data_IF_025533235939
#
_entry.id   IF_025533235939
#
_cell.length_a   1.000
_cell.length_b   1.000
_cell.length_c   1.000
_cell.angle_alpha   90.00
_cell.angle_beta   90.00
_cell.angle_gamma   90.00
#
_symmetry.space_group_name_H-M   'P 1'
#
loop_
_entity.id
_entity.type
_entity.pdbx_description
1 polymer ?
#
# COMPACT_ATOMS: atom_id res chain seq x y z
N UNK A 1 21.27 -60.07 -8.31
CA UNK A 1 22.34 -60.72 -7.95
C UNK A 1 22.12 -60.34 -6.40
N UNK A 2 21.95 -61.42 -6.03
CA UNK A 2 23.14 -62.92 -5.58
C UNK A 2 23.94 -61.70 -4.79
N UNK A 3 24.73 -62.00 -3.53
CA UNK A 3 25.08 -63.08 -3.03
C UNK A 3 24.84 -62.80 -1.25
N UNK A 4 24.12 -64.03 0.19
CA UNK A 4 24.14 -65.38 -0.39
C UNK A 4 25.66 -65.69 0.36
N UNK A 5 25.76 -66.36 1.78
CA UNK A 5 26.35 -67.08 2.66
C UNK A 5 27.96 -66.77 2.64
N UNK A 6 27.92 -67.29 4.46
CA UNK A 6 28.67 -68.80 4.42
C UNK A 6 28.70 -68.60 6.22
N UNK A 7 27.41 -69.40 6.62
CA UNK A 7 27.86 -70.29 7.87
C UNK A 7 29.10 -71.49 7.84
N UNK A 8 30.05 -71.54 8.72
CA UNK A 8 31.29 -72.55 8.76
C UNK A 8 30.50 -72.99 10.26
N UNK A 9 30.50 -73.94 10.34
CA UNK A 9 29.97 -74.83 11.80
C UNK A 9 31.81 -75.62 11.50
N UNK A 10 32.28 -75.91 12.50
CA UNK A 10 32.80 -77.07 12.62
C UNK A 10 33.31 -77.16 14.28
N UNK A 11 33.08 -78.31 14.49
CA UNK A 11 33.12 -79.10 15.93
C UNK A 11 34.13 -80.03 15.72
N UNK A 12 35.34 -80.06 16.50
CA UNK A 12 35.98 -81.25 17.21
C UNK A 12 36.38 -80.75 18.71
N UNK A 13 36.12 -82.11 19.20
CA UNK A 13 36.82 -82.33 20.47
C UNK A 13 38.04 -82.43 20.72
N UNK A 14 38.82 -82.00 22.09
CA UNK A 14 40.24 -82.06 22.10
C UNK A 14 40.60 -81.65 23.19
N UNK A 15 40.26 -82.23 24.35
CA UNK A 15 40.39 -81.99 25.71
C UNK A 15 41.93 -82.02 25.75
N UNK A 16 42.87 -81.00 26.29
CA UNK A 16 44.24 -80.75 26.79
C UNK A 16 44.01 -79.93 28.20
N UNK A 17 44.99 -80.25 29.33
CA UNK A 17 45.00 -79.94 30.30
C UNK A 17 45.56 -78.38 30.35
N UNK A 18 44.34 -77.82 31.79
CA UNK A 18 44.72 -76.53 32.17
C UNK A 18 46.67 -76.37 32.68
N UNK A 19 47.21 -75.35 32.53
CA UNK A 19 48.11 -74.98 33.12
C UNK A 19 47.70 -73.29 33.41
N UNK A 20 47.69 -73.22 34.29
CA UNK A 20 46.94 -71.94 34.77
C UNK A 20 48.14 -70.66 34.94
N UNK A 21 47.91 -69.80 33.72
CA UNK A 21 48.70 -68.48 34.34
C UNK A 21 47.94 -67.74 35.42
N UNK A 22 48.52 -67.19 36.68
CA UNK A 22 48.01 -66.92 37.90
C UNK A 22 47.35 -65.43 37.29
N UNK A 23 46.19 -65.52 37.44
CA UNK A 23 45.30 -64.28 37.18
C UNK A 23 45.78 -63.33 38.68
N UNK A 24 46.28 -62.71 38.41
CA UNK A 24 46.68 -61.04 39.40
C UNK A 24 45.27 -60.60 39.77
N UNK A 25 44.98 -61.26 40.84
CA UNK A 25 44.00 -60.97 41.42
C UNK A 25 44.34 -60.28 42.05
N UNK A 26 43.47 -59.11 42.01
CA UNK A 26 42.72 -57.73 42.58
C UNK A 26 42.83 -57.91 44.13
N UNK A 27 43.45 -57.38 44.94
CA UNK A 27 43.17 -57.57 46.38
C UNK A 27 42.54 -56.50 46.49
N UNK A 28 41.68 -56.16 46.40
CA UNK A 28 40.29 -54.97 47.07
C UNK A 28 40.12 -55.32 48.47
N UNK A 29 39.72 -54.30 49.20
CA UNK A 29 39.16 -54.43 50.40
C UNK A 29 37.91 -55.52 50.14
N UNK A 30 37.58 -56.15 51.19
CA UNK A 30 35.95 -56.93 51.19
C UNK A 30 35.00 -56.10 50.66
N UNK A 31 33.96 -56.78 50.21
CA UNK A 31 32.41 -55.89 50.04
C UNK A 31 32.17 -56.64 51.55
N UNK A 32 31.22 -55.46 52.35
CA UNK A 32 30.35 -55.58 53.70
C UNK A 32 29.18 -55.22 53.38
N UNK A 33 28.82 -55.83 54.21
CA UNK A 33 27.19 -54.93 54.17
C UNK A 33 27.45 -54.77 56.01
N UNK A 34 26.68 -53.36 55.92
CA UNK A 34 26.01 -52.69 57.02
C UNK A 34 24.67 -52.06 57.16
N UNK A 35 23.52 -52.72 57.95
CA UNK A 35 22.77 -51.72 58.60
C UNK A 35 23.06 -50.83 59.59
N UNK A 36 22.25 -50.00 59.20
CA UNK A 36 22.19 -48.66 60.20
C UNK A 36 20.87 -48.25 60.78
N UNK A 37 20.94 -47.82 62.23
CA UNK A 37 19.71 -47.39 63.06
C UNK A 37 18.54 -46.63 62.24
N UNK A 38 18.75 -46.13 60.98
CA UNK A 38 17.89 -45.73 60.20
C UNK A 38 17.16 -46.55 59.22
N UNK A 39 17.43 -47.61 59.28
CA UNK A 39 16.98 -48.91 58.28
C UNK A 39 17.54 -48.49 57.17
N UNK A 40 18.86 -47.88 56.83
CA UNK A 40 19.77 -47.71 55.62
C UNK A 40 20.46 -49.02 55.58
N UNK A 41 21.01 -49.33 54.62
CA UNK A 41 22.01 -50.78 54.08
C UNK A 41 22.67 -50.27 52.86
N UNK A 42 23.81 -50.28 53.61
CA UNK A 42 25.06 -49.75 53.01
C UNK A 42 25.60 -51.27 52.50
N UNK A 43 25.89 -51.94 51.22
CA UNK A 43 27.11 -52.64 50.76
C UNK A 43 28.11 -51.96 50.16
N UNK A 44 29.19 -52.10 50.42
CA UNK A 44 30.60 -51.79 49.35
C UNK A 44 31.59 -51.97 50.04
N UNK A 45 33.39 -51.15 50.40
CA UNK A 45 34.13 -51.16 50.92
C UNK A 45 34.09 -50.11 51.96
N UNK A 46 35.33 -50.18 52.87
CA UNK A 46 34.89 -49.54 54.12
C UNK A 46 36.61 -49.70 54.25
N UNK A 47 36.82 -48.12 54.87
CA UNK A 47 37.99 -47.77 55.36
C UNK A 47 38.14 -47.06 56.36
N UNK A 48 38.41 -47.50 58.09
CA UNK A 48 38.23 -47.53 59.14
C UNK A 48 37.06 -47.06 59.71
N UNK A 49 36.55 -48.03 59.53
CA UNK A 49 35.13 -48.33 59.78
C UNK A 49 34.07 -47.67 59.20
N UNK A 50 34.45 -46.32 58.83
CA UNK A 50 33.08 -46.10 57.67
C UNK A 50 33.64 -46.19 56.17
N UNK A 51 32.61 -46.06 55.34
CA UNK A 51 32.44 -46.32 54.30
C UNK A 51 33.24 -45.35 53.72
N UNK A 52 33.54 -46.28 52.57
CA UNK A 52 35.09 -45.41 51.33
C UNK A 52 35.05 -46.53 50.35
N UNK A 53 35.32 -46.02 49.15
CA UNK A 53 35.98 -46.73 47.93
C UNK A 53 34.42 -47.00 47.12
N UNK A 54 33.82 -47.88 46.91
CA UNK A 54 32.58 -47.95 45.70
C UNK A 54 31.75 -48.78 46.65
N UNK A 55 30.68 -48.02 46.63
CA UNK A 55 29.15 -49.25 47.44
C UNK A 55 28.06 -48.49 47.10
N UNK A 56 27.08 -49.23 47.65
CA UNK A 56 25.36 -49.27 47.24
C UNK A 56 25.03 -48.66 48.75
N UNK A 57 24.40 -47.85 48.97
CA UNK A 57 23.32 -47.26 50.04
C UNK A 57 21.73 -47.65 49.64
N UNK A 58 20.84 -48.10 50.26
CA UNK A 58 19.49 -47.78 49.66
C UNK A 58 19.11 -47.39 51.18
N UNK A 59 17.68 -46.78 51.29
CA UNK A 59 17.04 -46.74 52.36
C UNK A 59 15.87 -46.74 52.57
N UNK A 60 15.13 -47.49 53.50
CA UNK A 60 13.62 -47.72 53.40
C UNK A 60 12.70 -46.45 52.00
N UNK A 61 12.73 -45.34 52.24
CA UNK A 61 12.54 -44.38 51.87
C UNK A 61 12.25 -44.81 50.09
N UNK A 62 13.04 -45.12 49.96
CA UNK A 62 12.78 -45.94 48.45
C UNK A 62 14.46 -45.19 47.48
N UNK A 63 15.27 -44.24 48.33
CA UNK A 63 16.84 -43.59 47.99
C UNK A 63 17.44 -44.96 47.77
N UNK A 64 18.33 -44.76 46.59
CA UNK A 64 19.25 -45.65 46.53
C UNK A 64 20.70 -44.82 46.16
N UNK A 65 21.89 -44.68 46.61
CA UNK A 65 22.87 -44.71 45.75
C UNK A 65 24.10 -45.77 45.74
N UNK A 66 24.52 -45.81 44.14
CA UNK A 66 25.51 -46.67 44.27
C UNK A 66 26.88 -45.88 43.47
N UNK A 67 27.66 -45.65 43.66
CA UNK A 67 28.92 -44.66 43.39
C UNK A 67 30.20 -44.60 44.48
N UNK A 68 30.66 -43.86 44.34
CA UNK A 68 31.70 -43.22 45.07
C UNK A 68 31.82 -42.87 46.55
N UNK A 69 32.59 -42.89 47.53
CA UNK A 69 32.74 -42.63 49.10
C UNK A 69 34.04 -42.51 49.32
N UNK A 70 34.18 -41.19 49.76
CA UNK A 70 34.97 -40.54 51.02
C UNK A 70 35.22 -40.72 52.67
N UNK A 71 35.03 -41.22 52.88
CA UNK A 71 35.26 -41.28 54.66
C UNK A 71 33.57 -41.34 55.22
N UNK A 72 32.84 -41.90 54.99
CA UNK A 72 31.46 -41.69 55.52
C UNK A 72 30.45 -40.67 54.44
N UNK A 73 31.19 -39.96 53.13
CA UNK A 73 30.30 -38.92 52.50
C UNK A 73 30.86 -39.37 50.75
N UNK A 74 29.20 -39.60 50.31
CA UNK A 74 29.08 -39.74 49.06
C UNK A 74 29.81 -38.61 48.17
N UNK A 75 30.80 -39.19 47.53
CA UNK A 75 31.57 -38.42 46.26
C UNK A 75 32.09 -38.82 45.40
N UNK A 76 32.59 -38.12 44.50
CA UNK A 76 33.17 -38.62 42.87
C UNK A 76 31.78 -38.93 42.24
N UNK A 77 32.33 -39.79 41.23
CA UNK A 77 31.08 -40.42 40.16
C UNK A 77 30.13 -41.61 40.72
N UNK A 78 28.59 -41.50 40.62
CA UNK A 78 27.63 -42.19 40.76
C UNK A 78 26.27 -42.15 40.45
N UNK A 79 25.61 -43.22 40.50
CA UNK A 79 24.32 -42.93 40.44
C UNK A 79 23.29 -42.81 41.65
N UNK A 80 22.96 -41.61 41.97
CA UNK A 80 21.42 -41.96 42.87
C UNK A 80 20.13 -41.79 42.21
N UNK A 81 18.85 -42.83 42.73
CA UNK A 81 17.41 -42.92 42.24
C UNK A 81 16.85 -42.38 43.71
N UNK A 82 16.16 -41.75 43.44
CA UNK A 82 15.54 -40.93 44.56
C UNK A 82 14.07 -41.75 44.88
N UNK A 83 13.46 -41.23 45.96
CA UNK A 83 12.05 -41.67 45.98
C UNK A 83 10.90 -41.71 45.18
N UNK A 84 11.20 -40.49 44.22
CA UNK A 84 10.10 -39.84 43.59
C UNK A 84 10.14 -40.50 42.35
N UNK A 85 11.32 -41.27 41.89
CA UNK A 85 11.68 -42.17 40.86
C UNK A 85 12.64 -41.57 39.80
N UNK A 86 13.13 -40.58 40.30
CA UNK A 86 13.98 -39.22 39.81
C UNK A 86 15.42 -39.81 39.79
N UNK A 87 16.20 -39.91 38.50
CA UNK A 87 17.72 -40.51 38.48
C UNK A 87 18.50 -39.52 38.44
N UNK A 88 19.52 -39.34 39.02
CA UNK A 88 20.82 -38.58 39.23
C UNK A 88 21.62 -39.53 38.38
N UNK A 89 22.75 -39.17 37.62
CA UNK A 89 23.82 -40.08 37.33
C UNK A 89 25.39 -39.00 37.27
N UNK A 90 26.36 -38.58 37.51
CA UNK A 90 27.33 -37.99 37.31
C UNK A 90 28.25 -38.09 38.95
N UNK A 91 28.63 -36.83 38.73
CA UNK A 91 29.75 -36.50 39.75
C UNK A 91 29.08 -35.96 41.03
N UNK A 92 29.46 -36.07 42.01
CA UNK A 92 28.93 -35.77 43.53
C UNK A 92 29.98 -35.43 44.48
N UNK A 93 29.99 -34.11 45.12
CA UNK A 93 30.61 -33.85 45.65
C UNK A 93 29.89 -33.32 47.43
N UNK A 94 29.71 -34.11 48.74
CA UNK A 94 29.82 -33.85 49.80
C UNK A 94 28.24 -34.27 49.46
N UNK A 95 28.01 -35.52 49.20
CA UNK A 95 26.47 -36.17 49.34
C UNK A 95 25.55 -35.13 47.74
N UNK A 96 26.03 -34.03 47.58
CA UNK A 96 25.27 -33.43 46.31
C UNK A 96 25.50 -33.36 44.72
N UNK A 97 24.67 -33.40 44.20
CA UNK A 97 25.10 -33.17 42.32
C UNK A 97 25.94 -32.32 42.54
N UNK A 98 27.42 -32.45 41.76
CA UNK A 98 28.51 -31.34 41.63
C UNK A 98 28.92 -31.60 40.21
N UNK A 99 29.42 -30.66 39.16
CA UNK A 99 30.32 -30.58 37.94
C UNK A 99 29.18 -31.24 37.18
N UNK A 100 29.65 -31.97 36.35
CA UNK A 100 29.27 -32.83 35.22
C UNK A 100 28.21 -33.65 35.55
N UNK A 101 26.62 -34.27 35.23
CA UNK A 101 25.73 -34.52 35.18
C UNK A 101 24.43 -34.87 34.33
N UNK A 102 24.05 -35.98 34.52
CA UNK A 102 22.48 -35.84 34.12
C UNK A 102 21.72 -36.64 34.98
N UNK A 103 20.23 -36.15 35.01
CA UNK A 103 18.49 -35.83 35.64
C UNK A 103 18.09 -36.14 34.87
N UNK A 104 17.06 -37.58 35.19
CA UNK A 104 15.93 -37.92 34.53
C UNK A 104 14.96 -37.75 35.57
N UNK A 105 13.85 -37.09 35.73
CA UNK A 105 12.85 -36.46 36.11
C UNK A 105 11.74 -37.54 35.67
N UNK A 106 11.16 -37.37 37.29
CA UNK A 106 10.01 -38.68 37.62
C UNK A 106 8.41 -38.25 36.34
N UNK A 107 9.06 -37.46 35.77
CA UNK A 107 7.58 -36.77 34.59
C UNK A 107 8.36 -37.68 32.87
N UNK A 108 9.66 -38.16 33.20
CA UNK A 108 10.41 -38.12 31.95
C UNK A 108 10.87 -37.21 31.28
N UNK A 109 11.02 -35.96 32.05
CA UNK A 109 11.96 -34.68 31.60
C UNK A 109 13.23 -35.27 32.23
N UNK A 110 14.35 -34.71 31.19
CA UNK A 110 15.70 -34.57 31.68
C UNK A 110 16.83 -33.31 31.31
N UNK A 111 17.49 -33.03 32.35
CA UNK A 111 19.04 -32.30 31.90
C UNK A 111 20.30 -33.14 32.48
N UNK A 112 21.25 -32.75 31.15
CA UNK A 112 21.92 -32.55 31.50
C UNK A 112 23.16 -31.71 30.91
N UNK A 113 24.32 -31.71 32.35
CA UNK A 113 25.28 -30.57 32.15
C UNK A 113 25.76 -30.17 33.58
N UNK A 114 25.74 -28.97 33.85
CA UNK A 114 26.45 -28.57 34.89
C UNK A 114 25.79 -28.42 36.40
N UNK A 115 26.08 -29.03 37.36
CA UNK A 115 25.68 -28.52 38.75
C UNK A 115 27.25 -28.23 39.73
N UNK A 116 26.44 -27.40 40.52
CA UNK A 116 26.80 -26.97 42.05
C UNK A 116 25.70 -26.92 42.89
N UNK A 117 27.43 -27.59 44.17
CA UNK A 117 26.58 -27.83 45.12
C UNK A 117 24.40 -28.10 44.99
N UNK A 118 24.20 -28.99 44.28
CA UNK A 118 23.10 -29.85 44.23
C UNK A 118 22.08 -28.73 43.40
N UNK A 119 22.11 -27.79 42.56
CA UNK A 119 21.63 -26.61 41.81
C UNK A 119 22.03 -26.68 40.36
N UNK A 120 21.09 -27.23 39.23
CA UNK A 120 21.26 -27.14 38.24
C UNK A 120 22.09 -25.21 37.85
N UNK A 121 23.11 -25.22 36.95
CA UNK A 121 23.60 -24.27 36.72
C UNK A 121 24.52 -24.27 35.53
N UNK A 122 25.35 -23.39 35.49
CA UNK A 122 26.22 -23.58 34.12
C UNK A 122 25.50 -23.98 32.65
N UNK A 123 26.51 -24.94 31.84
CA UNK A 123 25.86 -25.13 30.52
C UNK A 123 24.78 -26.12 30.67
N UNK A 124 23.81 -26.78 29.82
CA UNK A 124 23.35 -27.82 29.62
C UNK A 124 22.82 -28.34 28.32
N UNK A 125 21.84 -29.34 28.66
CA UNK A 125 20.52 -29.52 27.65
C UNK A 125 19.73 -29.78 28.57
N UNK A 126 18.23 -29.69 28.50
CA UNK A 126 17.22 -29.46 29.32
C UNK A 126 16.27 -30.49 27.95
N UNK A 127 15.33 -31.57 28.32
CA UNK A 127 14.50 -31.47 27.51
C UNK A 127 13.16 -32.24 29.04
N UNK A 128 12.28 -31.64 28.68
CA UNK A 128 11.08 -31.44 28.91
C UNK A 128 9.77 -32.33 28.98
N UNK A 129 9.07 -32.72 29.40
CA UNK A 129 8.20 -34.06 29.80
C UNK A 129 6.92 -33.60 28.18
N UNK A 130 6.75 -32.19 28.11
CA UNK A 130 6.09 -31.92 26.84
C UNK A 130 6.61 -31.70 25.49
N UNK A 131 7.88 -32.73 25.63
CA UNK A 131 8.90 -32.19 23.98
C UNK A 131 9.47 -30.98 23.96
N UNK A 132 9.70 -30.35 24.69
CA UNK A 132 10.59 -28.65 24.63
C UNK A 132 11.57 -29.16 24.46
N UNK A 133 12.45 -28.71 23.91
CA UNK A 133 14.38 -28.92 24.51
C UNK A 133 14.79 -27.40 24.54
N UNK A 134 15.63 -27.20 25.71
CA UNK A 134 16.56 -25.96 25.77
C UNK A 134 18.21 -26.56 25.90
N UNK A 135 19.26 -25.76 25.14
CA UNK A 135 20.41 -26.31 24.99
C UNK A 135 20.71 -24.84 25.21
N UNK A 136 22.05 -24.60 26.84
CA UNK A 136 22.12 -22.94 26.63
C UNK A 136 22.74 -23.15 28.22
N UNK A 137 22.73 -22.12 28.57
CA UNK A 137 22.75 -21.42 29.96
C UNK A 137 21.91 -21.33 31.03
N UNK A 138 22.33 -22.04 32.54
CA UNK A 138 21.23 -22.23 33.56
C UNK A 138 21.71 -21.59 34.80
N UNK A 139 20.60 -20.51 35.47
CA UNK A 139 21.14 -19.97 36.85
C UNK A 139 20.12 -20.32 37.82
N UNK A 140 20.89 -21.46 38.91
CA UNK A 140 19.46 -21.31 39.56
C UNK A 140 18.42 -21.94 39.13
N UNK A 141 18.65 -23.52 38.09
CA UNK A 141 17.56 -24.09 37.36
C UNK A 141 16.62 -23.52 36.37
N UNK A 142 17.07 -22.07 36.13
CA UNK A 142 16.02 -20.91 35.13
C UNK A 142 16.89 -20.66 33.80
N UNK A 143 16.21 -20.73 32.72
CA UNK A 143 17.37 -20.18 31.45
C UNK A 143 17.80 -18.94 31.95
N UNK A 144 19.20 -18.94 31.32
CA UNK A 144 20.06 -17.69 31.47
C UNK A 144 21.54 -17.62 30.45
N UNK A 145 21.81 -16.40 30.26
CA UNK A 145 22.94 -16.37 29.08
C UNK A 145 22.04 -16.72 27.88
N UNK A 146 23.25 -17.17 27.27
CA UNK A 146 22.32 -17.46 25.84
C UNK A 146 22.17 -19.06 25.94
N UNK A 147 20.91 -19.46 25.23
CA UNK A 147 20.50 -20.76 24.57
C UNK A 147 19.31 -20.90 23.80
N UNK A 148 19.41 -21.71 23.08
CA UNK A 148 18.25 -22.47 21.74
C UNK A 148 17.13 -22.89 22.71
N UNK A 149 15.84 -22.53 23.01
CA UNK A 149 14.83 -23.35 22.71
C UNK A 149 13.79 -23.64 21.73
N UNK A 150 13.74 -25.19 21.27
CA UNK A 150 13.04 -25.89 20.65
C UNK A 150 11.78 -26.26 21.02
N UNK A 151 10.46 -26.32 20.10
CA UNK A 151 9.36 -26.77 20.71
C UNK A 151 9.16 -27.56 19.37
N UNK A 152 7.97 -28.80 19.91
CA UNK A 152 8.18 -29.39 19.07
C UNK A 152 7.25 -29.22 17.96
N UNK A 153 6.71 -28.25 17.76
CA UNK A 153 5.96 -27.79 16.74
C UNK A 153 6.43 -26.46 15.36
N UNK A 154 7.97 -27.11 15.87
CA UNK A 154 8.93 -26.13 15.22
C UNK A 154 9.19 -24.90 15.20
N UNK A 155 8.42 -24.42 16.39
CA UNK A 155 9.00 -22.80 16.81
C UNK A 155 9.95 -22.82 17.61
N UNK A 156 11.18 -22.14 17.25
CA UNK A 156 12.84 -22.24 17.89
C UNK A 156 12.74 -20.56 18.47
N UNK A 157 13.84 -20.64 19.44
CA UNK A 157 14.17 -19.27 19.95
C UNK A 157 15.77 -19.47 20.15
N UNK A 158 16.30 -18.58 19.69
CA UNK A 158 17.85 -19.20 19.65
C UNK A 158 18.37 -16.95 20.25
N UNK A 159 18.39 -17.39 21.85
CA UNK A 159 18.79 -16.08 22.14
C UNK A 159 19.24 -16.01 23.26
N UNK A 160 19.10 -14.51 23.84
CA UNK A 160 19.57 -13.98 25.12
C UNK A 160 18.45 -14.36 26.29
N UNK A 161 18.79 -15.12 27.59
CA UNK A 161 18.05 -15.43 28.68
C UNK A 161 18.80 -14.69 29.86
N UNK A 162 17.18 -13.85 30.60
CA UNK A 162 17.24 -13.58 32.20
C UNK A 162 16.44 -13.94 32.90
N UNK A 163 16.97 -14.32 33.60
CA UNK A 163 16.07 -15.42 35.11
C UNK A 163 14.82 -15.69 34.28
N UNK A 164 15.07 -17.28 32.87
CA UNK A 164 14.07 -17.75 32.59
C UNK A 164 13.11 -17.33 31.48
N UNK A 165 13.29 -15.80 31.09
CA UNK A 165 12.90 -14.48 29.86
C UNK A 165 14.13 -14.46 29.17
N UNK A 166 12.95 -14.53 27.70
CA UNK A 166 14.03 -13.91 26.55
C UNK A 166 13.98 -13.01 27.05
N UNK A 167 15.43 -12.39 26.36
CA UNK A 167 15.55 -10.95 26.67
C UNK A 167 16.58 -10.36 25.38
N UNK A 168 17.35 -9.19 25.50
CA UNK A 168 18.51 -9.01 24.55
C UNK A 168 18.45 -9.43 23.44
N UNK A 169 19.16 -9.70 22.43
CA UNK A 169 19.15 -10.44 21.27
C UNK A 169 18.38 -11.46 21.04
N UNK A 170 17.67 -11.82 20.15
CA UNK A 170 17.37 -13.20 19.71
C UNK A 170 16.74 -13.51 17.81
N UNK A 171 16.80 -14.60 18.00
CA UNK A 171 16.44 -15.01 16.23
C UNK A 171 14.73 -16.08 17.34
N UNK A 172 14.03 -15.52 16.36
CA UNK A 172 12.18 -16.53 16.62
C UNK A 172 12.68 -17.08 15.20
N UNK A 173 12.10 -18.74 15.12
CA UNK A 173 11.90 -19.17 14.01
C UNK A 173 10.21 -19.57 14.55
N UNK A 174 9.36 -19.43 13.49
CA UNK A 174 7.84 -19.58 13.76
C UNK A 174 7.67 -20.79 12.90
N UNK A 175 6.34 -21.66 13.47
CA UNK A 175 6.35 -23.26 12.68
C UNK A 175 5.74 -22.54 11.23
N UNK A 176 5.26 -21.68 10.80
CA UNK A 176 4.89 -21.21 9.51
C UNK A 176 6.16 -21.05 8.48
N UNK A 177 7.50 -21.17 8.78
CA UNK A 177 8.99 -20.91 8.30
C UNK A 177 8.97 -18.96 8.78
N UNK A 178 8.35 -18.28 9.28
CA UNK A 178 8.86 -16.75 9.54
C UNK A 178 9.97 -16.79 10.36
N UNK A 179 10.47 -15.92 10.34
CA UNK A 179 11.94 -15.48 11.09
C UNK A 179 11.99 -14.04 11.78
N UNK A 180 11.46 -14.06 12.63
CA UNK A 180 12.17 -12.81 13.54
C UNK A 180 13.46 -12.47 14.09
N UNK A 181 14.59 -11.08 13.63
CA UNK A 181 15.52 -10.98 14.31
C UNK A 181 16.22 -9.66 14.93
N UNK A 182 15.56 -9.89 16.16
CA UNK A 182 15.78 -8.63 16.83
C UNK A 182 16.07 -8.19 18.41
N UNK A 183 15.39 -6.88 19.06
CA UNK A 183 15.57 -6.99 20.25
C UNK A 183 14.54 -7.73 21.05
N UNK A 184 14.59 -8.11 22.22
CA UNK A 184 13.68 -8.95 23.35
C UNK A 184 13.90 -8.31 24.62
N UNK A 185 12.57 -8.42 24.96
CA UNK A 185 12.06 -7.52 26.28
C UNK A 185 11.17 -8.21 27.07
N UNK A 186 11.07 -8.76 27.99
CA UNK A 186 10.08 -9.24 28.91
C UNK A 186 9.38 -10.35 28.10
N UNK A 187 10.17 -11.33 27.81
CA UNK A 187 9.22 -12.56 26.69
C UNK A 187 9.22 -12.40 25.41
N UNK A 188 9.07 -10.54 24.95
CA UNK A 188 8.25 -10.13 24.08
C UNK A 188 9.54 -9.15 22.99
N UNK A 189 9.30 -9.19 21.15
CA UNK A 189 9.70 -8.53 20.42
C UNK A 189 9.65 -6.93 21.19
N UNK A 190 10.92 -6.60 20.65
CA UNK A 190 10.55 -4.81 21.30
C UNK A 190 12.19 -4.99 20.49
N UNK A 191 12.35 -2.91 20.72
CA UNK A 191 13.67 -2.51 20.39
C UNK A 191 13.58 -2.17 18.81
N UNK A 192 14.51 -3.03 18.31
CA UNK A 192 14.85 -3.35 16.53
C UNK A 192 14.35 -4.45 16.12
N UNK A 193 13.97 -5.19 15.30
CA UNK A 193 14.10 -5.96 14.68
C UNK A 193 13.62 -6.57 13.38
N UNK A 194 14.26 -7.73 12.66
CA UNK A 194 13.72 -7.89 10.80
C UNK A 194 12.84 -8.89 11.36
N UNK A 195 11.93 -8.84 10.96
CA UNK A 195 10.66 -10.00 10.53
C UNK A 195 10.64 -10.53 8.90
N UNK A 196 10.83 -11.70 8.65
CA UNK A 196 11.15 -12.33 7.12
C UNK A 196 9.81 -13.29 7.18
N UNK A 197 8.84 -13.07 6.46
CA UNK A 197 8.09 -13.98 6.57
C UNK A 197 7.98 -14.97 4.93
N UNK A 198 7.54 -15.97 4.87
CA UNK A 198 7.93 -16.96 3.73
C UNK A 198 7.33 -16.62 2.29
N UNK A 199 6.13 -15.79 2.48
CA UNK A 199 5.26 -15.41 1.34
C UNK A 199 5.78 -13.75 0.87
N UNK A 200 7.21 -13.71 1.53
CA UNK A 200 8.40 -12.73 0.75
C UNK A 200 8.17 -11.38 1.51
N UNK A 201 6.75 -11.09 2.41
CA UNK A 201 7.14 -9.50 3.52
C UNK A 201 8.31 -9.88 4.48
N UNK A 202 8.88 -8.71 4.05
CA UNK A 202 9.97 -8.30 4.90
C UNK A 202 9.63 -6.39 5.69
N UNK A 203 9.44 -6.02 7.12
CA UNK A 203 9.43 -6.08 7.86
C UNK A 203 10.94 -5.55 8.78
N UNK A 204 11.46 -4.48 8.58
CA UNK A 204 12.09 -3.40 9.45
C UNK A 204 12.01 -2.99 9.94
N UNK A 205 12.50 -2.77 11.26
CA UNK A 205 12.16 -1.32 12.27
C UNK A 205 11.94 -1.82 13.80
N UNK A 206 11.07 -0.69 14.31
CA UNK A 206 11.09 -0.49 15.83
C UNK A 206 9.44 -1.66 16.08
N UNK A 207 10.02 -2.21 17.27
CA UNK A 207 9.00 -2.62 17.65
C UNK A 207 9.16 -2.64 19.27
N UNK A 208 7.51 -2.74 19.83
CA UNK A 208 6.83 -2.21 21.34
C UNK A 208 6.01 -3.44 21.74
N UNK A 209 6.09 -4.01 22.92
CA UNK A 209 5.45 -4.93 23.33
C UNK A 209 4.86 -5.75 22.61
N UNK A 210 5.49 -6.43 21.54
CA UNK A 210 5.27 -7.54 20.50
C UNK A 210 5.23 -6.92 19.31
N UNK A 211 4.84 -5.59 19.05
CA UNK A 211 3.98 -4.91 18.07
C UNK A 211 4.75 -4.31 17.52
N UNK A 212 4.57 -4.28 16.48
CA UNK A 212 4.78 -3.34 15.00
C UNK A 212 4.84 -2.13 14.96
N UNK A 213 5.61 -1.39 15.95
CA UNK A 213 5.38 0.13 16.19
C UNK A 213 6.46 1.17 16.62
N UNK A 214 6.33 1.86 15.89
CA UNK A 214 7.69 3.08 15.47
C UNK A 214 7.81 3.19 13.99
N UNK A 215 8.95 3.35 13.71
CA UNK A 215 9.49 3.95 12.49
C UNK A 215 10.00 2.75 11.91
N UNK A 216 9.71 1.81 10.99
CA UNK A 216 10.66 1.36 9.93
C UNK A 216 10.17 1.31 8.51
N UNK A 217 10.53 0.03 7.57
CA UNK A 217 10.50 -0.52 6.54
C UNK A 217 9.99 -1.61 6.44
N UNK A 218 8.68 -1.68 5.39
CA UNK A 218 7.76 -2.61 5.38
C UNK A 218 7.93 -3.50 4.04
N UNK A 219 8.26 -4.35 3.12
CA UNK A 219 8.49 -4.58 1.47
C UNK A 219 7.41 -5.21 2.09
N UNK A 220 6.35 -5.51 0.89
CA UNK A 220 5.03 -6.64 1.20
C UNK A 220 5.66 -7.73 -0.03
N UNK A 221 5.03 -8.44 -0.19
CA UNK A 221 5.38 -9.77 -1.08
C UNK A 221 5.02 -9.48 -2.66
N UNK A 222 3.91 -8.34 -2.94
CA UNK A 222 3.85 -7.92 -4.40
C UNK A 222 5.16 -6.76 -4.59
N UNK A 223 5.73 -6.68 -3.80
CA UNK A 223 7.49 -5.77 -3.88
C UNK A 223 6.93 -4.42 -3.95
N UNK A 224 5.53 -4.14 -2.90
CA UNK A 224 5.82 -2.40 -2.84
C UNK A 224 6.27 -2.47 -1.56
N UNK A 225 7.29 -0.92 -1.35
CA UNK A 225 7.86 -0.58 -0.10
C UNK A 225 7.20 0.75 0.40
N UNK A 226 6.92 0.33 2.01
CA UNK A 226 6.65 1.58 2.76
C UNK A 226 7.36 1.37 3.75
N UNK A 227 7.95 3.10 4.15
CA UNK A 227 9.03 3.40 4.88
C UNK A 227 8.06 4.36 5.59
N UNK A 228 8.28 4.16 7.17
CA UNK A 228 7.59 5.87 7.84
C UNK A 228 6.83 5.12 9.46
N UNK A 229 5.47 6.01 9.37
CA UNK A 229 5.61 5.10 11.06
C UNK A 229 4.55 4.34 10.67
N UNK A 230 4.68 3.47 11.59
CA UNK A 230 3.35 1.49 12.06
C UNK A 230 3.04 2.20 13.38
N UNK A 231 1.85 2.02 13.38
CA UNK A 231 1.09 1.95 14.77
C UNK A 231 0.60 0.85 15.12
N UNK A 232 0.80 -0.41 15.22
CA UNK A 232 0.36 -1.93 15.65
C UNK A 232 0.20 -2.28 14.22
N UNK A 233 1.18 -2.59 13.51
CA UNK A 233 1.09 -2.91 12.36
C UNK A 233 0.72 -1.68 11.09
N UNK A 234 -0.08 -0.98 11.34
CA UNK A 234 -0.64 -0.19 10.26
C UNK A 234 0.24 1.14 9.83
N UNK A 235 0.13 1.29 9.02
CA UNK A 235 0.62 3.01 8.32
C UNK A 235 0.08 3.86 8.97
N UNK A 236 0.86 5.41 9.91
CA UNK A 236 0.31 6.22 10.37
C UNK A 236 1.18 7.45 10.03
N UNK A 237 0.70 8.57 10.08
CA UNK A 237 1.56 9.44 10.19
C UNK A 237 2.31 9.91 8.76
N UNK A 238 3.37 10.32 8.45
CA UNK A 238 3.96 10.69 7.49
C UNK A 238 4.78 8.98 7.47
N UNK A 239 4.67 8.67 5.70
CA UNK A 239 5.18 7.68 5.33
C UNK A 239 5.78 8.15 3.50
N UNK A 240 6.48 7.34 2.96
CA UNK A 240 6.18 7.41 1.60
C UNK A 240 6.26 5.42 1.20
N UNK A 241 5.16 5.25 0.23
CA UNK A 241 5.19 4.23 -0.45
C UNK A 241 5.91 4.08 -2.04
N UNK A 242 6.88 3.00 -1.99
CA UNK A 242 7.26 2.93 -3.55
C UNK A 242 6.47 1.80 -3.94
N UNK A 243 5.38 2.22 -4.84
CA UNK A 243 4.94 0.48 -5.40
C UNK A 243 5.92 -0.14 -6.49
N UNK A 244 5.36 -1.35 -6.52
CA UNK A 244 5.84 -2.15 -7.71
C UNK A 244 6.56 -1.96 -8.73
N UNK A 245 5.68 -1.15 -9.53
CA UNK A 245 5.12 -0.79 -10.75
C UNK A 245 6.05 0.83 -10.98
N UNK A 246 6.72 1.40 -10.06
CA UNK A 246 7.39 1.94 -9.74
C UNK A 246 6.79 3.56 -9.06
N UNK A 247 5.53 3.90 -9.31
CA UNK A 247 4.74 4.31 -8.97
C UNK A 247 5.36 5.08 -7.39
N UNK A 248 4.88 6.31 -6.66
CA UNK A 248 5.17 6.91 -5.62
C UNK A 248 4.07 7.77 -4.96
N UNK A 249 3.87 7.13 -3.53
CA UNK A 249 3.18 8.29 -2.60
C UNK A 249 3.92 8.48 -1.29
N UNK A 250 4.00 10.06 -1.35
CA UNK A 250 4.88 10.39 0.07
C UNK A 250 3.75 11.77 0.56
N UNK A 251 3.33 11.00 1.54
CA UNK A 251 2.11 11.72 2.30
C UNK A 251 1.94 11.19 4.18
N UNK A 252 0.62 11.73 4.12
CA UNK A 252 0.08 11.51 5.44
C UNK A 252 -1.03 10.03 5.37
N UNK A 253 -0.96 9.35 6.42
CA UNK A 253 -1.41 8.11 6.52
C UNK A 253 -2.46 7.98 7.92
N UNK A 254 -3.34 7.39 7.84
CA UNK A 254 -4.65 7.09 9.00
C UNK A 254 -4.78 5.74 8.83
N UNK A 255 -4.57 4.96 9.55
CA UNK A 255 -4.70 3.18 9.53
C UNK A 255 -4.85 2.83 8.69
N UNK A 256 -3.44 2.18 7.86
CA UNK A 256 -3.44 2.34 6.15
C UNK A 256 -3.76 3.10 5.30
N UNK A 257 -4.57 4.09 5.82
CA UNK A 257 -5.37 4.94 4.22
C UNK A 257 -4.42 6.20 4.53
N UNK A 258 -4.20 6.30 3.02
CA UNK A 258 -3.44 8.32 2.67
C UNK A 258 -4.68 8.84 2.98
N UNK A 259 -4.06 10.10 3.82
CA UNK A 259 -4.77 11.75 4.85
C UNK A 259 -4.11 12.39 4.84
N UNK A 260 -4.95 13.51 4.77
CA UNK A 260 -3.64 14.84 5.02
C UNK A 260 -3.09 15.02 3.54
N UNK A 261 -2.12 15.91 3.86
CA UNK A 261 -1.68 16.55 2.25
C UNK A 261 -0.06 14.97 2.06
N UNK A 262 -0.57 15.22 0.47
CA UNK A 262 0.48 13.70 -0.14
C UNK A 262 0.40 14.37 -1.43
N UNK A 263 1.98 13.74 -1.92
CA UNK A 263 2.19 13.80 -3.32
C UNK A 263 2.08 12.33 -3.89
N UNK A 264 1.67 12.32 -5.00
CA UNK A 264 1.58 10.88 -5.79
C UNK A 264 2.27 11.32 -6.84
N UNK A 265 3.38 10.33 -7.45
CA UNK A 265 3.67 10.54 -8.51
C UNK A 265 3.93 9.48 -9.46
N UNK A 266 3.33 9.17 -10.92
CA UNK A 266 3.22 7.97 -11.48
C UNK A 266 4.25 7.89 -12.31
N UNK A 267 5.05 6.72 -12.62
CA UNK A 267 5.96 6.40 -13.75
C UNK A 267 5.32 6.97 -15.38
N UNK A 268 4.17 7.42 -15.24
CA UNK A 268 4.08 7.90 -17.13
C UNK A 268 4.09 9.88 -16.49
N UNK A 269 4.56 10.08 -15.78
CA UNK A 269 4.50 11.38 -15.51
C UNK A 269 3.36 12.13 -15.29
N UNK A 270 2.24 11.05 -14.56
CA UNK A 270 0.72 11.94 -13.66
C UNK A 270 1.16 12.24 -12.08
N UNK A 271 1.52 13.57 -12.34
CA UNK A 271 1.95 13.84 -10.48
C UNK A 271 0.80 14.83 -9.73
N UNK A 272 0.73 13.89 -8.50
CA UNK A 272 -0.52 15.12 -7.61
C UNK A 272 -0.50 15.23 -6.35
N UNK A 273 -0.60 16.40 -6.22
CA UNK A 273 -0.29 17.32 -4.85
C UNK A 273 -1.12 17.84 -4.23
N UNK A 274 -1.48 17.53 -3.04
CA UNK A 274 -2.82 18.05 -2.85
C UNK A 274 -3.64 17.01 -1.47
N UNK A 275 -4.93 17.44 -0.71
CA UNK A 275 -5.01 16.51 0.03
C UNK A 275 -5.73 15.33 -0.17
N UNK A 276 -5.53 14.70 0.65
CA UNK A 276 -6.02 12.82 0.80
C UNK A 276 -7.20 12.91 1.92
N UNK A 277 -8.52 11.99 2.10
CA UNK A 277 -9.28 11.22 2.96
C UNK A 277 -9.24 10.41 2.24
N UNK A 278 -8.74 9.30 3.04
CA UNK A 278 -9.42 8.27 3.30
C UNK A 278 -9.07 7.15 1.89
N UNK A 279 -7.70 7.34 1.61
CA UNK A 279 -7.26 6.58 0.80
C UNK A 279 -7.14 7.12 -1.20
N UNK A 280 -8.65 8.43 -0.97
CA UNK A 280 -8.75 9.19 -1.81
C UNK A 280 -8.25 10.71 -2.24
N UNK A 281 -8.03 10.81 -3.68
CA UNK A 281 -8.11 12.55 -3.95
C UNK A 281 -9.23 12.96 -3.11
N UNK A 282 -9.22 14.11 -2.31
CA UNK A 282 -10.34 15.14 -1.82
C UNK A 282 -10.10 15.97 -0.89
N UNK A 283 -10.42 17.27 -1.42
CA UNK A 283 -10.18 18.63 -0.88
C UNK A 283 -9.51 19.58 -1.85
N UNK A 284 -9.02 20.35 -1.82
CA UNK A 284 -7.68 20.66 -2.77
C UNK A 284 -6.13 20.06 -3.56
N UNK A 285 -6.47 19.79 -4.53
CA UNK A 285 -4.60 20.00 -5.35
C UNK A 285 -4.49 20.43 -6.54
N UNK A 286 -3.45 19.86 -7.08
CA UNK A 286 -2.87 20.00 -8.25
C UNK A 286 -2.50 18.84 -8.82
N UNK A 287 -2.99 18.91 -9.98
CA UNK A 287 -2.43 17.73 -11.21
C UNK A 287 -1.84 18.27 -11.90
N UNK A 288 -0.46 17.43 -12.65
CA UNK A 288 0.10 17.60 -13.86
C UNK A 288 -0.01 16.38 -14.71
N UNK A 289 -0.68 16.23 -16.07
CA UNK A 289 -1.00 14.71 -16.49
C UNK A 289 0.17 14.80 -17.38
N UNK A 290 0.46 13.61 -17.87
CA UNK A 290 1.39 12.90 -18.42
C UNK A 290 1.45 14.00 -19.71
N UNK A 291 0.52 14.38 -20.51
CA UNK A 291 0.43 15.65 -22.01
C UNK A 291 1.00 16.88 -21.42
N UNK A 292 1.73 17.17 -20.30
CA UNK A 292 1.62 18.37 -19.63
C UNK A 292 0.41 19.36 -19.20
N UNK A 293 -0.92 18.65 -19.55
CA UNK A 293 -1.73 19.57 -18.86
C UNK A 293 -1.65 19.83 -17.24
N UNK A 294 -2.30 21.04 -16.64
CA UNK A 294 -1.85 21.01 -15.21
C UNK A 294 -3.20 21.77 -14.84
N UNK A 295 -3.72 20.96 -14.10
CA UNK A 295 -5.42 21.26 -13.06
C UNK A 295 -4.97 21.49 -11.83
N UNK A 296 -5.37 22.66 -11.44
CA UNK A 296 -5.23 23.00 -9.90
C UNK A 296 -7.05 23.34 -9.32
N UNK A 297 -7.38 23.21 -8.71
CA UNK A 297 -8.94 23.03 -7.80
C UNK A 297 -9.32 22.03 -6.66
N UNK A 298 -10.68 22.27 -6.85
CA UNK A 298 -11.33 21.35 -5.86
C UNK A 298 -11.44 19.88 -6.44
N UNK A 299 -11.51 18.84 -5.49
CA UNK A 299 -11.44 17.57 -5.80
C UNK A 299 -12.19 16.67 -4.38
N UNK A 300 -13.41 15.71 -5.34
CA UNK A 300 -13.84 14.52 -4.75
C UNK A 300 -13.99 13.18 -5.30
N UNK A 301 -13.78 12.46 -4.43
CA UNK A 301 -13.66 11.08 -5.13
C UNK A 301 -13.01 10.66 -6.00
N UNK A 302 -11.48 11.41 -6.22
CA UNK A 302 -10.75 11.15 -6.93
C UNK A 302 -10.82 12.10 -8.34
N UNK A 303 -11.70 13.06 -8.65
CA UNK A 303 -12.65 13.24 -9.55
C UNK A 303 -11.85 15.12 -9.27
N UNK A 304 -11.83 16.25 -10.71
CA UNK A 304 -11.81 17.35 -10.34
C UNK A 304 -13.37 17.44 -10.30
N UNK A 305 -14.02 18.50 -8.82
CA UNK A 305 -15.38 18.84 -8.70
C UNK A 305 -14.79 19.73 -7.50
N UNK A 306 -16.46 20.99 -8.37
CA UNK A 306 -16.20 22.09 -7.18
C UNK A 306 -15.51 23.02 -8.75
N UNK A 307 -14.72 24.38 -7.68
CA UNK A 307 -14.18 25.24 -9.06
C UNK A 307 -12.52 25.03 -9.12
N UNK A 308 -12.28 24.92 -10.61
CA UNK A 308 -10.81 25.04 -10.90
C UNK A 308 -9.96 25.44 -11.85
N UNK A 309 -9.05 25.00 -11.99
CA UNK A 309 -8.54 25.89 -13.31
C UNK A 309 -7.27 24.82 -14.25
N UNK A 310 -7.81 24.37 -15.48
CA UNK A 310 -7.00 23.85 -16.63
C UNK A 310 -6.33 24.31 -17.54
N UNK A 311 -4.93 24.32 -17.24
CA UNK A 311 -4.21 25.02 -18.02
C UNK A 311 -3.46 23.72 -19.40
N UNK A 312 -3.54 24.00 -20.47
CA UNK A 312 -2.89 22.71 -21.50
C UNK A 312 -1.95 23.40 -22.11
N UNK A 313 -0.91 22.56 -22.30
CA UNK A 313 -0.13 22.51 -23.17
C UNK A 313 0.57 23.46 -24.23
N UNK A 314 -0.99 23.75 -25.03
CA UNK A 314 -0.75 24.82 -25.97
C UNK A 314 -0.84 26.16 -25.18
N UNK A 315 -1.55 26.47 -24.03
CA UNK A 315 -1.72 27.86 -23.43
C UNK A 315 -3.31 27.97 -23.74
N UNK A 316 -3.70 27.13 -24.08
CA UNK A 316 -5.63 27.27 -23.67
C UNK A 316 -6.20 26.75 -22.13
N UNK A 317 -6.53 27.71 -21.73
CA UNK A 317 -7.21 27.79 -20.35
C UNK A 317 -8.72 27.51 -19.91
N UNK A 318 -9.25 26.98 -18.94
CA UNK A 318 -10.39 27.28 -18.69
C UNK A 318 -10.36 27.41 -16.96
N UNK A 319 -10.78 28.16 -16.42
CA UNK A 319 -11.17 28.18 -15.56
C UNK A 319 -12.79 28.21 -14.63
N UNK A 320 -13.15 27.32 -14.16
CA UNK A 320 -14.46 27.40 -13.84
C UNK A 320 -15.03 25.93 -12.83
N UNK A 321 -16.50 26.12 -12.84
CA UNK A 321 -17.09 24.45 -12.27
C UNK A 321 -16.48 23.46 -12.82
N UNK A 322 -16.87 22.51 -12.27
CA UNK A 322 -16.22 20.83 -12.47
C UNK A 322 -17.23 19.76 -11.82
N UNK A 323 -17.92 19.28 -12.37
CA UNK A 323 -18.81 18.04 -11.69
C UNK A 323 -18.49 16.70 -12.44
N UNK A 324 -17.76 15.38 -10.98
CA UNK A 324 -17.18 14.26 -11.90
C UNK A 324 -15.97 14.30 -12.70
N UNK A 325 -14.78 15.29 -12.56
CA UNK A 325 -13.74 15.26 -13.79
C UNK A 325 -14.59 16.20 -15.01
N UNK A 326 -15.21 16.58 -14.98
CA UNK A 326 -15.77 17.20 -16.43
C UNK A 326 -16.56 18.62 -16.18
N UNK A 327 -16.21 19.48 -17.28
CA UNK A 327 -16.40 20.98 -17.28
C UNK A 327 -18.04 21.18 -17.37
N UNK A 328 -18.05 21.78 -16.51
CA UNK A 328 -19.75 22.49 -16.23
C UNK A 328 -20.01 23.69 -14.81
N UNK A 329 -21.41 24.20 -15.59
CA UNK A 329 -21.67 25.21 -15.14
C UNK A 329 -20.75 26.73 -15.45
N UNK A 330 -20.86 27.48 -14.69
CA UNK A 330 -20.11 28.74 -15.68
C UNK A 330 -18.58 28.66 -15.31
N UNK A 331 -17.59 29.42 -16.39
CA UNK A 331 -16.64 29.56 -15.92
C UNK A 331 -15.95 30.58 -17.47
N UNK A 332 -14.99 30.74 -17.78
CA UNK A 332 -13.76 31.40 -18.59
C UNK A 332 -13.21 30.39 -19.51
N UNK A 333 -13.32 30.39 -20.62
CA UNK A 333 -12.31 29.36 -21.73
C UNK A 333 -11.34 30.41 -22.06
N UNK A 334 -9.85 30.41 -22.58
CA UNK A 334 -9.11 31.04 -23.33
C UNK A 334 -8.88 30.18 -24.25
N UNK A 335 -8.94 30.21 -25.37
CA UNK A 335 -8.48 29.84 -26.53
C UNK A 335 -6.86 30.03 -27.16
N UNK A 336 -6.09 29.04 -27.76
CA UNK A 336 -4.77 29.71 -28.29
C UNK A 336 -4.87 30.92 -29.32
N UNK A 337 -6.13 30.85 -30.09
CA UNK A 337 -6.16 31.96 -30.84
C UNK A 337 -6.52 33.89 -30.33
N UNK A 338 -6.34 33.62 -29.30
CA UNK A 338 -6.86 34.67 -28.34
C UNK A 338 -8.20 34.56 -27.73
N UNK A 339 -8.67 34.44 -28.31
CA UNK A 339 -10.46 34.44 -28.43
C UNK A 339 -10.71 34.01 -26.51
N UNK A 340 -11.49 34.90 -25.80
CA UNK A 340 -12.14 34.03 -24.53
C UNK A 340 -13.77 34.23 -24.69
N UNK A 341 -14.12 33.13 -24.13
CA UNK A 341 -15.50 32.28 -23.68
C UNK A 341 -15.86 33.19 -22.54
N UNK A 342 -16.95 33.65 -21.86
CA UNK A 342 -16.95 33.70 -20.52
C UNK A 342 -18.46 33.13 -20.33
N UNK A 343 -19.25 31.95 -19.72
CA UNK A 343 -20.83 31.93 -19.86
C UNK A 343 -20.43 30.36 -19.04
N UNK A 344 -21.39 29.85 -19.56
CA UNK A 344 -22.46 28.51 -18.91
C UNK A 344 -21.45 27.50 -20.04
N UNK A 345 -21.32 26.31 -19.07
CA UNK A 345 -20.83 25.32 -20.29
C UNK A 345 -21.55 24.40 -19.31
N UNK A 346 -21.70 23.14 -20.57
CA UNK A 346 -22.28 22.09 -20.22
C UNK A 346 -22.06 20.78 -21.02
N UNK A 347 -21.20 19.64 -20.51
CA UNK A 347 -19.99 18.52 -20.73
C UNK A 347 -19.59 18.74 -21.65
N UNK A 348 -18.52 20.22 -20.96
CA UNK A 348 -16.83 20.46 -21.39
C UNK A 348 -17.51 21.58 -22.72
N UNK A 349 -18.93 21.92 -23.46
CA UNK A 349 -19.16 22.69 -24.49
C UNK A 349 -19.87 23.88 -23.80
N UNK A 350 -19.79 25.06 -24.58
CA UNK A 350 -20.41 26.16 -24.71
C UNK A 350 -21.85 25.73 -24.40
N UNK A 351 -22.41 26.65 -23.61
CA UNK A 351 -24.12 26.46 -23.12
C UNK A 351 -24.39 27.41 -22.55
N UNK A 352 -26.12 27.60 -22.88
CA UNK A 352 -26.22 28.35 -22.24
C UNK A 352 -26.09 30.09 -21.95
N UNK A 353 -26.64 30.85 -21.32
CA UNK A 353 -25.44 32.01 -21.82
C UNK A 353 -23.89 32.26 -21.69
N UNK A 354 -23.55 33.22 -22.57
CA UNK A 354 -21.90 33.79 -22.60
C UNK A 354 -21.61 34.61 -24.06
N UNK A 355 -20.56 35.15 -23.87
CA UNK A 355 -20.03 36.28 -24.09
C UNK A 355 -18.66 35.68 -24.63
N UNK A 356 -18.50 35.44 -26.05
CA UNK A 356 -17.12 35.58 -26.89
C UNK A 356 -16.81 36.60 -27.09
N UNK A 357 -15.18 36.80 -27.13
CA UNK A 357 -14.27 38.14 -27.04
C UNK A 357 -13.57 37.24 -28.54
N UNK A 358 -12.96 38.73 -28.94
CA UNK A 358 -11.29 38.31 -29.62
C UNK A 358 -10.99 39.90 -29.71
N UNK A 359 -9.83 40.17 -28.55
CA UNK A 359 -9.59 41.34 -28.41
C UNK A 359 -8.93 41.90 -29.41
N UNK A 360 -8.70 41.27 -30.36
CA UNK A 360 -7.59 41.90 -31.05
C UNK A 360 -7.87 42.20 -32.14
N UNK A 361 -9.09 41.90 -32.47
CA UNK A 361 -10.10 42.26 -33.81
C UNK A 361 -11.05 43.09 -33.50
N UNK A 362 -11.44 42.86 -32.29
CA UNK A 362 -12.75 43.97 -31.46
C UNK A 362 -14.11 42.92 -31.73
N UNK A 363 -14.16 41.71 -31.88
CA UNK A 363 -15.38 41.20 -32.24
C UNK A 363 -15.88 40.75 -31.06
N UNK A 364 -16.73 40.89 -30.68
CA UNK A 364 -17.75 40.27 -29.52
C UNK A 364 -19.31 40.03 -29.87
N UNK A 365 -19.30 38.34 -29.10
CA UNK A 365 -20.66 38.16 -29.36
C UNK A 365 -21.57 37.59 -27.87
N UNK A 366 -22.58 38.35 -27.74
CA UNK A 366 -23.21 37.90 -25.84
C UNK A 366 -24.59 37.56 -26.69
N UNK A 367 -25.11 36.41 -26.28
CA UNK A 367 -25.76 35.48 -26.34
C UNK A 367 -26.05 33.84 -25.68
N UNK A 368 -27.20 33.31 -26.46
CA UNK A 368 -27.28 31.58 -26.34
C UNK A 368 -26.65 30.87 -26.78
N UNK A 369 -26.13 29.56 -26.23
CA UNK A 369 -25.07 28.83 -26.48
C UNK A 369 -25.83 27.37 -26.50
N UNK A 370 -25.88 26.50 -27.54
CA UNK A 370 -26.26 25.58 -27.31
C UNK A 370 -25.57 24.10 -27.95
N UNK A 371 -24.98 23.22 -27.37
CA UNK A 371 -24.01 22.46 -28.16
C UNK A 371 -22.50 22.87 -28.76
N UNK A 372 -22.17 23.92 -28.00
CA UNK A 372 -20.89 24.72 -28.59
C UNK A 372 -20.99 25.64 -29.90
N UNK A 373 -22.39 25.87 -29.90
CA UNK A 373 -22.83 26.98 -30.91
C UNK A 373 -23.41 27.88 -30.75
N UNK A 374 -23.71 29.37 -30.95
CA UNK A 374 -24.30 30.26 -30.79
C UNK A 374 -25.78 29.75 -31.91
N UNK A 375 -26.91 29.82 -30.62
CA UNK A 375 -28.71 29.64 -30.58
C UNK A 375 -28.88 30.64 -30.37
N UNK A 376 -30.21 30.91 -30.76
CA UNK A 376 -31.56 31.89 -29.76
C UNK A 376 -31.28 32.93 -29.82
N UNK A 377 -31.80 34.07 -29.39
CA UNK A 377 -31.25 35.52 -29.63
C UNK A 377 -29.65 35.93 -28.80
N UNK A 378 -28.93 36.58 -29.71
CA UNK A 378 -27.66 37.26 -29.37
C UNK A 378 -27.49 38.27 -29.69
N UNK A 379 -26.15 38.91 -29.53
CA UNK A 379 -25.52 40.49 -30.01
C UNK A 379 -24.16 39.94 -30.58
N UNK A 380 -23.92 40.69 -31.36
CA UNK A 380 -22.39 40.67 -32.27
C UNK A 380 -22.14 41.99 -32.66
N UNK A 381 -21.26 41.87 -32.18
CA UNK A 381 -20.52 43.54 -32.33
C UNK A 381 -19.01 42.66 -33.27
N UNK A 382 -19.01 43.81 -34.21
CA UNK A 382 -17.89 43.14 -35.41
C UNK A 382 -16.44 44.77 -35.21
N UNK A 383 -15.14 44.17 -35.16
CA UNK A 383 -14.14 45.09 -35.15
C UNK A 383 -14.26 46.50 -36.07
N UNK A 384 -15.05 46.53 -37.24
CA UNK A 384 -15.63 47.54 -37.96
C UNK A 384 -16.34 48.45 -37.31
N UNK A 385 -17.02 48.02 -36.44
CA UNK A 385 -18.50 48.83 -35.82
C UNK A 385 -19.67 48.14 -35.80
N UNK A 386 -19.47 46.89 -36.54
CA UNK A 386 -20.85 46.82 -37.43
C UNK A 386 -21.44 45.79 -36.36
N UNK A 387 -23.14 45.73 -36.25
CA UNK A 387 -23.46 45.09 -34.58
C UNK A 387 -25.15 44.52 -36.14
N UNK A 388 -24.84 43.22 -34.56
CA UNK A 388 -25.99 42.47 -35.29
C UNK A 388 -26.35 42.14 -34.17
N UNK A 389 -28.20 42.20 -34.07
CA UNK A 389 -29.05 41.85 -32.68
C UNK A 389 -30.03 40.67 -33.28
N UNK A 390 -29.89 40.04 -33.03
CA UNK A 390 -31.19 38.83 -33.43
C UNK A 390 -31.06 37.13 -33.25
N UNK A 391 -31.95 36.62 -33.63
CA UNK A 391 -32.11 35.18 -33.52
C UNK A 391 -30.75 34.47 -34.02
N UNK A 392 -29.92 33.31 -33.87
CA UNK A 392 -29.25 32.59 -34.70
C UNK A 392 -29.87 30.83 -34.46
N UNK A 393 -29.55 30.24 -35.24
CA UNK A 393 -29.35 28.65 -35.32
C UNK A 393 -28.45 28.40 -35.90
N UNK A 394 -28.03 26.83 -35.47
CA UNK A 394 -26.25 26.25 -35.68
C UNK A 394 -25.15 26.90 -35.99
N UNK A 395 -25.43 28.13 -35.56
CA UNK A 395 -23.89 29.16 -35.25
C UNK A 395 -24.22 30.21 -36.47
N UNK A 396 -25.35 30.29 -36.98
CA UNK A 396 -25.41 31.44 -38.51
C UNK A 396 -26.88 32.07 -37.59
N UNK A 397 -26.77 33.47 -38.40
CA UNK A 397 -28.16 34.60 -38.36
C UNK A 397 -29.17 33.75 -38.96
N UNK A 398 -30.30 33.27 -38.36
CA UNK A 398 -31.58 32.79 -38.84
C UNK A 398 -32.60 33.15 -38.19
N UNK A 399 -33.79 33.56 -38.66
CA UNK A 399 -34.80 34.14 -37.96
C UNK A 399 -35.00 35.65 -38.08
N UNK A 400 -35.10 36.32 -37.08
CA UNK A 400 -35.09 37.75 -37.33
C UNK A 400 -34.22 38.35 -36.10
N UNK A 401 -33.77 39.66 -36.84
CA UNK A 401 -32.59 39.89 -36.87
C UNK A 401 -32.32 41.71 -36.98
N UNK A 402 -31.57 42.07 -36.93
CA UNK A 402 -31.05 44.22 -36.83
C UNK A 402 -29.74 43.90 -37.45
N UNK A 403 -29.28 44.08 -38.23
CA UNK A 403 -27.77 44.51 -38.28
C UNK A 403 -27.13 45.97 -38.86
N UNK A 404 -26.80 46.68 -38.12
CA UNK A 404 -26.47 47.83 -38.48
C UNK A 404 -24.60 48.57 -38.73
N UNK A 405 -24.41 49.33 -39.59
CA UNK A 405 -22.78 49.07 -40.57
C UNK A 405 -22.73 50.72 -39.98
N UNK A 406 -21.53 51.21 -39.41
CA UNK A 406 -20.99 52.32 -39.11
C UNK A 406 -21.17 53.47 -40.47
N UNK A 407 -21.07 52.46 -41.54
CA UNK A 407 -21.22 53.18 -42.78
C UNK A 407 -23.01 54.15 -42.67
N UNK A 408 -23.90 53.80 -41.85
CA UNK A 408 -25.21 53.97 -42.00
C UNK A 408 -25.85 52.83 -42.94
N UNK A 409 -25.62 52.22 -43.20
CA UNK A 409 -26.60 51.05 -43.79
C UNK A 409 -27.03 50.51 -42.55
N UNK A 410 -28.52 49.76 -42.34
CA UNK A 410 -28.85 48.85 -41.66
C UNK A 410 -30.10 48.15 -42.37
N UNK A 411 -29.96 46.56 -41.78
CA UNK A 411 -31.46 45.98 -41.95
C UNK A 411 -32.15 45.71 -41.18
N UNK A 412 -33.60 45.34 -41.22
CA UNK A 412 -34.17 44.76 -39.77
C UNK A 412 -35.15 43.67 -40.56
N UNK A 413 -35.33 42.54 -40.14
CA UNK A 413 -35.88 41.68 -40.82
C UNK A 413 -35.62 39.68 -40.91
N UNK A 414 -35.72 39.27 -41.91
CA UNK A 414 -36.08 37.99 -41.42
C UNK A 414 -34.33 37.39 -42.45
N UNK A 415 -34.09 36.86 -41.39
CA UNK A 415 -32.64 35.86 -42.27
C UNK A 415 -32.62 33.95 -42.21
N UNK A 416 -31.93 33.80 -43.36
CA UNK A 416 -31.70 32.58 -43.31
C UNK A 416 -30.35 31.92 -43.38
N UNK A 417 -29.98 30.91 -42.62
CA UNK A 417 -28.68 30.18 -43.01
C UNK A 417 -27.45 31.51 -43.25
N UNK A 418 -27.58 32.76 -42.49
CA UNK A 418 -26.73 33.45 -42.55
C UNK A 418 -26.96 34.71 -43.45
N UNK A 419 -28.05 34.83 -43.87
CA UNK A 419 -28.48 35.75 -45.37
C UNK A 419 -29.73 36.43 -44.83
N UNK A 420 -29.66 37.28 -45.31
CA UNK A 420 -30.84 38.01 -45.50
C UNK A 420 -31.73 37.54 -46.83
N UNK A 421 -32.92 37.21 -45.68
CA UNK A 421 -34.13 36.30 -46.54
C UNK A 421 -35.39 35.92 -46.09
N UNK A 422 -36.53 36.95 -46.66
CA UNK A 422 -37.49 36.73 -46.27
C UNK A 422 -38.05 38.51 -46.47
N UNK A 423 -39.25 39.19 -45.57
CA UNK A 423 -39.42 40.17 -45.43
C UNK A 423 -38.62 41.38 -44.67
N UNK A 424 -38.79 42.29 -45.03
CA UNK A 424 -37.63 43.18 -43.74
C UNK A 424 -37.36 44.68 -44.42
N UNK A 425 -36.89 45.82 -43.67
CA UNK A 425 -36.50 46.97 -44.02
C UNK A 425 -34.80 47.27 -44.22
N UNK A 426 -34.56 47.70 -45.20
CA UNK A 426 -33.03 48.26 -45.43
C UNK A 426 -33.19 49.63 -45.35
N UNK A 427 -32.14 50.35 -44.94
CA UNK A 427 -32.05 51.67 -44.74
C UNK A 427 -30.29 51.88 -45.28
N UNK A 428 -30.16 52.68 -46.02
CA UNK A 428 -29.18 52.90 -47.09
C UNK A 428 -28.21 54.13 -47.02
N UNK A 429 -27.05 54.41 -46.96
CA UNK A 429 -26.04 54.90 -46.19
C UNK A 429 -26.48 56.60 -47.16
N UNK A 430 -27.00 56.74 -47.93
CA UNK A 430 -27.82 58.30 -48.57
C UNK A 430 -29.48 58.32 -48.14
N UNK A 431 -29.67 57.58 -46.96
CA UNK A 431 -31.25 57.44 -46.54
C UNK A 431 -32.13 57.29 -47.39
N UNK A 432 -32.14 56.52 -48.25
CA UNK A 432 -32.78 55.45 -48.97
C UNK A 432 -33.33 54.62 -48.05
N UNK A 433 -34.37 53.84 -48.09
CA UNK A 433 -34.99 52.83 -47.39
C UNK A 433 -35.95 52.02 -48.26
N UNK A 434 -35.52 50.55 -48.41
CA UNK A 434 -36.31 49.32 -49.30
C UNK A 434 -36.70 48.72 -48.00
N UNK A 435 -38.31 48.49 -48.26
CA UNK A 435 -39.27 47.59 -47.54
C UNK A 435 -39.84 46.41 -48.63
N UNK A 436 -39.42 45.45 -47.88
CA UNK A 436 -39.85 44.25 -49.15
C UNK A 436 -39.04 43.09 -48.60
N UNK A 437 -39.44 41.97 -49.74
CA UNK A 437 -39.05 40.51 -49.67
C UNK A 437 -37.53 40.72 -50.15
N UNK A 438 -36.92 39.44 -49.31
CA UNK A 438 -35.14 39.29 -50.01
C UNK A 438 -34.70 37.93 -50.53
N UNK A 439 -34.49 37.50 -51.16
CA UNK A 439 -33.37 36.62 -51.51
C UNK A 439 -32.01 36.17 -51.38
N UNK A 440 -31.43 35.53 -50.43
CA UNK A 440 -29.23 35.76 -50.51
C UNK A 440 -29.34 37.15 -50.62
N UNK A 441 -28.99 37.84 -49.73
CA UNK A 441 -29.02 39.16 -49.64
C UNK A 441 -29.57 40.42 -50.41
N UNK A 442 -29.90 40.10 -51.69
CA UNK A 442 -31.10 40.74 -52.73
C UNK A 442 -32.73 40.95 -52.50
N UNK A 443 -32.57 42.10 -52.92
CA UNK A 443 -34.14 42.73 -53.26
C UNK A 443 -34.87 41.77 -53.92
N UNK A 444 -36.15 40.69 -53.92
CA UNK A 444 -36.37 40.05 -54.65
C UNK A 444 -38.17 40.09 -54.63
N UNK A 445 -38.61 40.02 -55.51
CA UNK A 445 -40.68 40.17 -54.96
C UNK A 445 -40.85 41.02 -54.42
N UNK A 446 -41.99 41.43 -54.15
CA UNK A 446 -42.69 42.57 -53.79
C UNK A 446 -41.64 43.21 -52.95
N UNK A 447 -41.78 45.08 -53.30
CA UNK A 447 -41.27 45.95 -52.38
C UNK A 447 -41.35 47.00 -52.38
N UNK A 448 -41.30 48.10 -52.13
CA UNK A 448 -41.42 49.55 -51.68
C UNK A 448 -39.89 50.48 -52.09
N UNK A 449 -38.81 51.00 -52.61
CA UNK A 449 -38.11 51.96 -51.98
C UNK A 449 -38.82 53.13 -52.07
N UNK A 450 -38.50 53.75 -51.13
CA UNK A 450 -38.78 55.20 -50.69
C UNK A 450 -37.22 56.08 -50.59
N UNK A 451 -37.15 56.98 -51.78
CA UNK A 451 -35.97 57.90 -51.52
C UNK A 451 -36.01 59.01 -50.43
N UNK A 452 -34.91 59.64 -50.37
CA UNK A 452 -34.71 60.70 -49.51
C UNK A 452 -35.83 61.77 -49.80
N UNK A 453 -35.77 62.18 -51.30
CA UNK A 453 -35.88 62.77 -52.25
C UNK A 453 -37.74 62.88 -52.01
N UNK A 454 -38.65 62.29 -51.29
CA UNK A 454 -39.92 61.38 -51.18
C UNK A 454 -40.64 60.88 -52.56
N UNK A 455 -39.50 60.69 -53.34
CA UNK A 455 -40.43 59.77 -54.19
C UNK A 455 -39.91 58.12 -53.62
N UNK A 456 -41.19 57.34 -54.32
CA UNK A 456 -41.77 56.30 -53.95
C UNK A 456 -41.33 55.15 -54.90
N UNK A 457 -41.10 53.96 -55.38
CA UNK A 457 -40.83 52.96 -56.02
C UNK A 457 -41.62 51.81 -55.56
N UNK A 458 -42.69 51.13 -55.90
CA UNK A 458 -43.15 49.71 -55.65
C UNK A 458 -43.50 48.89 -56.95
N UNK A 459 -43.22 47.36 -56.62
CA UNK A 459 -43.68 46.71 -57.53
C UNK A 459 -42.79 45.34 -57.15
N UNK A 460 -42.50 44.55 -58.18
CA UNK A 460 -41.91 43.27 -58.39
C UNK A 460 -39.99 43.75 -58.82
N UNK A 461 -39.63 43.17 -57.59
CA UNK A 461 -37.95 43.03 -57.44
C UNK A 461 -37.03 41.84 -58.43
N UNK A 462 -36.18 42.06 -59.31
CA UNK A 462 -35.56 40.41 -59.65
C UNK A 462 -33.94 40.93 -59.09
N UNK A 463 -33.25 40.14 -58.31
CA UNK A 463 -31.74 40.20 -58.68
C UNK A 463 -31.53 41.64 -57.62
N UNK A 464 -32.28 42.34 -57.26
CA UNK A 464 -32.02 43.96 -56.62
C UNK A 464 -32.32 44.85 -57.64
N UNK A 465 -33.11 44.71 -59.11
CA UNK A 465 -33.32 45.33 -59.63
C UNK A 465 -35.11 45.60 -59.89
N UNK A 466 -35.64 47.03 -59.83
CA UNK A 466 -37.01 47.08 -60.03
C UNK A 466 -37.80 46.39 -61.47
N UNK A 467 -38.10 45.50 -61.86
CA UNK A 467 -38.95 45.00 -63.26
C UNK A 467 -40.06 46.30 -63.56
N UNK A 468 -39.61 46.89 -64.26
CA UNK A 468 -40.88 47.24 -65.53
C UNK A 468 -41.74 46.60 -66.16
N UNK A 469 -42.93 46.61 -66.57
CA UNK A 469 -43.46 45.44 -66.98
C UNK A 469 -43.45 45.09 -68.64
N UNK A 470 -42.15 45.27 -69.35
CA UNK A 470 -41.67 45.56 -70.34
C UNK A 470 -40.98 44.40 -70.60
N UNK A 471 -40.53 43.53 -70.04
CA UNK A 471 -39.62 42.32 -70.17
C UNK A 471 -40.32 40.67 -69.51
N UNK A 472 -41.31 40.65 -70.17
CA UNK A 472 -41.52 39.09 -69.73
C UNK A 472 -42.76 39.00 -71.08
N UNK A 473 -41.90 38.99 -72.45
CA UNK A 473 -41.82 37.96 -73.36
C UNK A 473 -41.18 37.32 -74.64
N UNK A 474 -40.38 36.19 -73.90
CA UNK A 474 -39.75 35.45 -75.17
C UNK A 474 -39.84 34.15 -74.52
N UNK A 475 -39.97 33.38 -75.78
CA UNK A 475 -41.13 32.36 -75.73
C UNK A 475 -40.25 30.79 -74.90
N UNK A 476 -41.07 29.94 -74.98
CA UNK A 476 -40.98 28.45 -74.65
C UNK A 476 -40.15 27.92 -75.83
N UNK A 477 -38.54 27.09 -76.03
CA UNK A 477 -38.73 26.22 -76.74
C UNK A 477 -38.62 24.92 -76.39
N UNK A 478 -38.82 23.91 -77.16
CA UNK A 478 -39.46 22.91 -77.08
C UNK A 478 -38.46 21.85 -76.33
N UNK A 479 -38.69 20.31 -75.90
CA UNK A 479 -38.53 19.69 -75.33
C UNK A 479 -37.90 18.72 -76.21
N UNK A 480 -36.32 18.15 -75.99
CA UNK A 480 -36.43 16.68 -76.42
C UNK A 480 -35.18 15.87 -75.13
#
# INVERSE_FOLDING_TARGET
MRNAGNMLKLAILGGTLAMGTPAVAQDGPPVQTKQYDDGGIYEGTFKDGVQHGRGTYRLPNGYEYTGQWDMGEISGTGVARFPNGSVYEGSFAKGNPEGFGKMIFADGGSYEGDWLAGKITGNGRAAYANGVTYDGGFENAMHHGQGVMTNPNGYVYDGTWEQGVKAGKGKITYPDGGVYEGDMANGQRSGQGVLTMPDGLIYEGAWKDGQINGLGKLTQSNGDVYQGLLVAGERHGTGKVTYANGDVYEGGFASDKRQGKGTFTGTDGYIYVGDWLAGRIDGQGKVTYPDGSVYEGSFRDDLADGQGKITYPDGATYEGGWIAGVIEGKGVATYTNGVVYDGEFKNAQNHGMGTMTLASDGYEYTGQWQDGVRHGMGKTTYGDGTVYEGTFANGQRDGQGTITQPSGFSYSGAWKNGKIEGKGIATYPNGNVYEGMFVADKRQGEGTMRYISGEEESGTWRNGVLTTDEETSEPAAPAE
#
